data_IF_390821250300
#
_entry.id   IF_390821250300
#
_cell.length_a   1.000
_cell.length_b   1.000
_cell.length_c   1.000
_cell.angle_alpha   90.00
_cell.angle_beta   90.00
_cell.angle_gamma   90.00
#
_symmetry.space_group_name_H-M   'P 1'
#
loop_
_entity.id
_entity.type
_entity.pdbx_description
1 polymer ?
#
# COMPACT_ATOMS: atom_id res chain seq x y z
N UNK A 1 2.41 14.96 8.49
CA UNK A 1 1.37 14.13 8.00
C UNK A 1 2.15 12.62 8.31
N UNK A 2 0.70 12.28 9.24
CA UNK A 2 1.03 11.04 9.57
C UNK A 2 0.42 9.61 9.01
N UNK A 3 1.07 8.78 8.12
CA UNK A 3 0.29 8.01 7.23
C UNK A 3 -0.17 7.06 7.83
N UNK A 4 0.49 6.75 9.09
CA UNK A 4 -0.25 5.64 10.00
C UNK A 4 -1.93 6.05 10.37
N UNK A 5 -2.31 7.38 10.91
CA UNK A 5 -2.89 7.90 11.24
C UNK A 5 -4.27 7.54 10.14
N UNK A 6 -3.58 8.10 8.62
CA UNK A 6 -4.89 8.38 7.57
C UNK A 6 -5.03 6.93 7.15
N UNK A 7 -4.40 5.76 7.59
CA UNK A 7 -4.73 4.73 7.04
C UNK A 7 -5.68 3.85 8.35
N UNK A 8 -4.87 4.19 9.34
CA UNK A 8 -6.06 3.99 11.02
C UNK A 8 -7.67 4.80 10.61
N UNK A 9 -7.93 6.08 10.01
CA UNK A 9 -9.03 6.48 9.88
C UNK A 9 -9.48 6.02 8.71
N UNK A 10 -9.21 5.37 8.21
CA UNK A 10 -9.82 4.62 6.78
C UNK A 10 -10.11 2.92 6.75
N UNK A 11 -9.33 2.35 8.10
CA UNK A 11 -9.82 1.41 8.23
C UNK A 11 -10.91 1.19 9.42
N UNK A 12 -10.86 2.16 10.27
CA UNK A 12 -12.03 2.58 11.17
C UNK A 12 -13.28 2.85 10.57
N UNK A 13 -13.12 3.66 9.42
CA UNK A 13 -14.65 3.89 8.38
C UNK A 13 -14.98 2.27 7.73
N UNK A 14 -13.69 1.65 7.47
CA UNK A 14 -14.01 0.58 6.66
C UNK A 14 -14.66 -1.40 7.50
N UNK A 15 -14.41 -0.91 8.90
CA UNK A 15 -14.69 -1.82 9.52
C UNK A 15 -15.78 -1.65 10.66
N UNK A 16 -16.47 -0.94 10.44
CA UNK A 16 -17.63 0.03 10.77
C UNK A 16 -19.29 -1.47 10.36
N UNK A 17 -19.53 -2.17 11.87
CA UNK A 17 -20.31 -2.83 11.46
C UNK A 17 -22.14 -3.07 11.48
N UNK A 18 -22.04 -1.18 11.81
CA UNK A 18 -23.30 -0.70 11.33
C UNK A 18 -23.27 0.29 9.83
N UNK A 19 -24.27 0.68 9.19
CA UNK A 19 -24.29 1.02 8.00
C UNK A 19 -24.09 2.48 7.95
N UNK A 20 -23.01 2.54 6.56
CA UNK A 20 -22.34 3.56 6.73
C UNK A 20 -23.16 5.12 6.73
N UNK A 21 -23.18 5.66 7.35
CA UNK A 21 -23.39 7.04 7.22
C UNK A 21 -22.91 7.94 5.88
N UNK A 22 -23.88 9.18 6.08
CA UNK A 22 -23.43 10.85 4.39
C UNK A 22 -21.85 10.88 5.21
N UNK A 23 -21.55 10.54 6.33
CA UNK A 23 -20.48 11.12 7.07
C UNK A 23 -19.31 10.19 6.28
N UNK A 24 -19.44 9.04 6.43
CA UNK A 24 -18.68 8.03 6.46
C UNK A 24 -18.46 7.60 5.02
N UNK A 25 -19.45 8.18 3.83
CA UNK A 25 -19.18 7.64 2.72
C UNK A 25 -18.47 9.67 2.14
N UNK A 26 -18.74 10.27 2.81
CA UNK A 26 -18.15 11.57 2.38
C UNK A 26 -16.39 11.44 2.89
N UNK A 27 -15.98 10.71 3.74
CA UNK A 27 -14.59 10.26 4.49
C UNK A 27 -13.95 9.25 4.02
N UNK A 28 -14.75 8.39 3.27
CA UNK A 28 -14.25 7.45 2.90
C UNK A 28 -13.55 7.76 0.86
N UNK A 29 -14.46 8.59 0.64
CA UNK A 29 -14.41 9.24 -0.94
C UNK A 29 -13.14 10.20 -1.10
N UNK A 30 -12.82 10.50 0.57
CA UNK A 30 -11.35 11.73 0.75
C UNK A 30 -10.17 10.70 0.63
N UNK A 31 -10.32 9.62 1.57
CA UNK A 31 -9.75 8.60 1.90
C UNK A 31 -8.70 7.67 0.81
N UNK A 32 -9.84 7.27 -0.01
CA UNK A 32 -9.59 6.19 -0.69
C UNK A 32 -8.92 6.70 -1.93
N UNK A 33 -9.45 7.93 -2.78
CA UNK A 33 -8.51 8.64 -3.62
C UNK A 33 -7.24 9.11 -2.93
N UNK A 34 -7.04 9.52 -1.90
CA UNK A 34 -6.05 9.96 -1.49
C UNK A 34 -5.01 8.63 -1.36
N UNK A 35 -5.00 7.47 -0.82
CA UNK A 35 -4.51 6.12 -0.53
C UNK A 35 -4.57 5.92 -2.00
N UNK A 36 -5.04 6.00 -3.08
CA UNK A 36 -4.51 5.20 -4.50
C UNK A 36 -3.48 6.72 -5.17
N UNK A 37 -3.68 7.65 -4.82
CA UNK A 37 -2.73 8.94 -5.53
C UNK A 37 -1.32 8.80 -4.54
N UNK A 38 -1.45 8.35 -3.59
CA UNK A 38 0.31 7.36 -3.11
C UNK A 38 0.26 6.27 -3.34
N UNK A 39 -0.31 5.51 -3.58
CA UNK A 39 0.20 4.06 -4.63
C UNK A 39 0.88 4.47 -5.81
N UNK A 40 0.22 5.12 -6.33
CA UNK A 40 0.77 5.55 -7.77
C UNK A 40 1.68 6.42 -8.05
N UNK A 41 1.76 7.47 -6.53
CA UNK A 41 3.01 7.94 -6.50
C UNK A 41 4.39 6.96 -6.30
N UNK A 42 4.02 6.14 -6.12
CA UNK A 42 4.91 4.92 -5.67
C UNK A 42 5.80 3.68 -6.82
N UNK A 43 4.70 4.16 -7.86
CA UNK A 43 4.57 3.19 -8.78
C UNK A 43 5.15 4.09 -10.01
N UNK A 44 4.83 5.65 -10.07
CA UNK A 44 5.90 7.01 -10.51
C UNK A 44 7.05 6.92 -10.62
N UNK A 45 7.27 6.55 -9.01
CA UNK A 45 8.68 7.02 -8.67
C UNK A 45 9.77 5.58 -9.65
N UNK A 46 9.17 4.23 -9.31
CA UNK A 46 9.51 3.05 -9.71
C UNK A 46 9.34 3.28 -10.69
N UNK A 47 9.76 2.98 -12.07
CA UNK A 47 9.38 3.00 -13.61
C UNK A 47 10.97 2.12 -13.79
N UNK A 48 10.22 1.37 -15.42
CA UNK A 48 11.20 0.35 -15.85
C UNK A 48 12.28 1.73 -17.04
N UNK A 49 13.69 1.13 -16.53
CA UNK A 49 14.41 2.20 -17.51
C UNK A 49 14.27 1.18 -18.97
N UNK A 50 15.36 1.35 -19.95
CA UNK A 50 15.27 0.75 -21.31
C UNK A 50 16.12 -0.30 -21.07
N UNK A 51 17.10 -0.58 -19.88
CA UNK A 51 17.46 -1.44 -19.59
C UNK A 51 17.01 -2.76 -18.74
N UNK A 52 15.71 -2.58 -18.55
CA UNK A 52 15.27 -3.36 -17.90
C UNK A 52 15.41 -2.91 -16.40
N UNK A 53 15.79 -2.12 -16.14
CA UNK A 53 15.90 -2.11 -14.45
C UNK A 53 15.21 -1.31 -13.89
N UNK A 54 14.15 -0.90 -12.80
CA UNK A 54 13.70 0.11 -11.80
C UNK A 54 14.63 1.13 -11.89
N UNK A 55 14.34 2.08 -12.00
CA UNK A 55 15.04 3.62 -11.98
C UNK A 55 15.52 3.97 -11.08
N UNK A 56 14.98 3.47 -9.64
CA UNK A 56 14.64 3.90 -8.32
C UNK A 56 16.16 2.66 -7.63
N UNK A 57 14.97 1.63 -7.82
CA UNK A 57 16.17 0.31 -6.78
C UNK A 57 17.07 0.08 -7.89
N UNK A 58 17.26 0.19 -8.88
CA UNK A 58 18.44 -0.36 -9.35
C UNK A 58 18.84 -1.76 -9.58
N UNK A 59 18.01 -2.82 -9.50
CA UNK A 59 16.89 -3.76 -9.58
C UNK A 59 16.74 -4.12 -10.87
N UNK A 60 16.66 -5.72 -11.97
CA UNK A 60 15.23 -5.94 -12.52
C UNK A 60 13.83 -5.55 -12.40
N UNK A 61 13.33 -5.41 -12.92
CA UNK A 61 11.45 -4.97 -13.32
C UNK A 61 10.63 -6.49 -13.60
N UNK A 62 9.82 -6.32 -12.33
CA UNK A 62 9.77 -5.82 -11.64
C UNK A 62 9.96 -5.20 -10.08
N UNK A 63 10.86 -4.47 -9.79
CA UNK A 63 11.42 -3.97 -8.63
C UNK A 63 10.86 -5.20 -7.44
N UNK A 64 11.91 -5.29 -5.87
CA UNK A 64 11.38 -5.69 -4.68
C UNK A 64 10.49 -5.08 -4.42
N UNK A 65 10.04 -3.53 -4.64
CA UNK A 65 9.26 -2.65 -3.91
C UNK A 65 7.76 -2.56 -4.72
N UNK A 66 7.96 -2.99 -6.22
CA UNK A 66 6.80 -3.18 -6.51
C UNK A 66 5.82 -4.34 -7.02
N UNK A 67 7.08 -5.61 -6.21
CA UNK A 67 6.17 -6.74 -5.91
C UNK A 67 5.50 -6.87 -5.05
N UNK A 68 6.54 -5.86 -3.85
CA UNK A 68 5.85 -6.51 -2.03
C UNK A 68 4.74 -5.14 -2.46
N UNK A 69 4.35 -4.07 -3.01
CA UNK A 69 3.10 -3.35 -3.30
C UNK A 69 1.92 -4.25 -3.84
N UNK A 70 2.30 -4.57 -5.35
CA UNK A 70 1.78 -5.71 -5.59
C UNK A 70 1.01 -6.65 -4.65
N UNK A 71 1.66 -7.26 -3.92
CA UNK A 71 1.46 -8.31 -2.95
C UNK A 71 0.58 -8.03 -1.87
N UNK A 72 0.72 -7.54 -1.08
CA UNK A 72 0.40 -6.60 0.33
C UNK A 72 -1.01 -5.93 -0.45
N UNK A 73 -1.59 -5.40 -1.87
CA UNK A 73 -2.85 -5.12 -2.26
C UNK A 73 -3.30 -6.56 -2.66
N UNK A 74 -3.08 -7.68 -3.26
CA UNK A 74 -3.88 -8.76 -3.38
C UNK A 74 -4.38 -9.30 -2.32
N UNK A 75 -2.83 -9.81 -1.51
CA UNK A 75 -3.08 -10.72 -0.49
C UNK A 75 -2.45 -10.32 0.78
N UNK A 76 -2.92 -9.08 1.70
CA UNK A 76 -2.50 -8.25 2.39
C UNK A 76 -1.76 -9.44 3.28
N UNK A 77 -2.96 -10.27 4.00
CA UNK A 77 -2.77 -11.03 5.27
C UNK A 77 -1.63 -11.98 4.85
N UNK A 78 -1.78 -12.89 3.83
CA UNK A 78 -0.50 -13.65 3.81
C UNK A 78 0.93 -13.10 3.55
N UNK A 79 0.70 -11.44 2.92
CA UNK A 79 2.06 -10.90 2.92
C UNK A 79 2.88 -10.39 4.32
N UNK A 80 1.97 -9.79 5.15
CA UNK A 80 2.04 -9.68 6.58
C UNK A 80 2.65 -10.68 7.12
N UNK A 81 1.89 -11.45 7.28
CA UNK A 81 2.90 -13.21 7.90
C UNK A 81 4.39 -13.49 7.19
N UNK A 82 4.17 -13.21 5.96
CA UNK A 82 5.57 -13.24 5.15
C UNK A 82 6.60 -12.58 5.66
N UNK A 83 6.16 -10.94 5.75
CA UNK A 83 7.03 -10.31 6.59
C UNK A 83 7.54 -10.12 8.07
N UNK A 84 6.72 -10.39 8.62
CA UNK A 84 7.28 -11.08 10.52
C UNK A 84 7.32 -11.65 10.06
N UNK A 85 7.65 -12.99 9.62
CA UNK A 85 8.36 -14.16 9.67
C UNK A 85 10.08 -13.45 9.40
N UNK A 86 10.12 -13.04 8.28
CA UNK A 86 11.62 -12.18 7.77
C UNK A 86 11.78 -11.75 8.74
N UNK A 87 11.35 -10.33 9.13
CA UNK A 87 11.90 -10.09 10.38
C UNK A 87 12.55 -10.96 11.44
N UNK A 88 11.94 -11.66 12.15
CA UNK A 88 11.70 -12.52 13.09
C UNK A 88 13.29 -13.76 12.88
N UNK A 89 13.55 -14.00 11.51
CA UNK A 89 14.40 -14.79 10.93
C UNK A 89 15.60 -14.14 10.82
N UNK A 90 15.45 -12.77 10.69
CA UNK A 90 17.10 -11.91 10.67
C UNK A 90 17.68 -11.18 11.92
N UNK A 91 16.87 -11.64 13.27
CA UNK A 91 17.22 -11.42 14.66
C UNK A 91 18.28 -12.49 15.42
#
# INVERSE_FOLDING_TARGET
MNLYRHLDEAEFVALKCQKWTEEDIDTARTLIPDLVIVIRGLLFDHQVRPGGECRICTSPWPCPVVTLAHGLIKDPHRQFVALVRKVHDAD
#
